data_IF_608525461308
#
_entry.id   IF_608525461308
#
_cell.length_a   1.000
_cell.length_b   1.000
_cell.length_c   1.000
_cell.angle_alpha   90.00
_cell.angle_beta   90.00
_cell.angle_gamma   90.00
#
_symmetry.space_group_name_H-M   'P 1'
#
loop_
_entity.id
_entity.type
_entity.pdbx_description
1 polymer ?
#
# COMPACT_ATOMS: atom_id res chain seq x y z
N UNK A 1 20.97 -11.53 -25.54
CA UNK A 1 19.35 -12.26 -24.14
C UNK A 1 20.40 -12.44 -23.01
N UNK A 2 20.36 -11.85 -22.39
CA UNK A 2 20.80 -11.95 -20.66
C UNK A 2 20.46 -11.30 -19.42
N UNK A 3 19.45 -10.45 -19.87
CA UNK A 3 18.74 -9.81 -18.42
C UNK A 3 17.63 -10.12 -17.66
N UNK A 4 17.45 -11.88 -18.53
CA UNK A 4 16.17 -11.96 -17.53
C UNK A 4 16.63 -13.15 -16.42
N UNK A 5 17.90 -13.61 -16.61
CA UNK A 5 18.38 -14.20 -15.48
C UNK A 5 18.49 -13.55 -13.77
N UNK A 6 18.27 -12.05 -13.75
CA UNK A 6 19.17 -11.72 -12.53
C UNK A 6 17.79 -11.42 -11.79
N UNK A 7 16.65 -11.08 -12.48
CA UNK A 7 15.26 -11.30 -11.96
C UNK A 7 14.48 -12.59 -11.11
N UNK A 8 15.59 -13.74 -11.00
CA UNK A 8 15.32 -14.67 -11.18
C UNK A 8 15.94 -15.42 -9.45
N UNK A 9 16.61 -14.40 -9.20
CA UNK A 9 17.02 -15.04 -7.79
C UNK A 9 16.34 -14.73 -6.23
N UNK A 10 15.33 -15.30 -6.44
CA UNK A 10 14.12 -15.95 -5.55
C UNK A 10 14.76 -15.68 -4.43
N UNK A 11 15.60 -14.80 -3.65
CA UNK A 11 16.05 -14.45 -2.50
C UNK A 11 15.44 -13.20 -1.78
N UNK A 12 14.32 -12.99 -1.30
CA UNK A 12 13.62 -11.92 -0.37
C UNK A 12 14.62 -11.51 0.21
N UNK A 13 14.94 -10.46 -0.14
CA UNK A 13 15.73 -9.46 0.76
C UNK A 13 15.37 -9.56 2.50
N UNK A 14 16.49 -9.19 3.25
CA UNK A 14 15.77 -9.48 4.54
C UNK A 14 14.86 -8.45 4.93
N UNK A 15 14.37 -8.87 6.20
CA UNK A 15 12.99 -7.75 6.46
C UNK A 15 13.59 -6.48 7.02
N UNK A 16 14.91 -7.03 8.02
CA UNK A 16 15.24 -5.34 7.76
C UNK A 16 15.69 -4.36 7.09
N UNK A 17 15.82 -4.41 5.35
CA UNK A 17 15.86 -3.71 4.44
C UNK A 17 14.40 -2.70 4.18
N UNK A 18 13.28 -3.20 4.86
CA UNK A 18 12.37 -2.25 4.56
C UNK A 18 12.51 -1.19 5.74
N UNK A 19 13.43 -1.18 6.19
CA UNK A 19 13.88 0.14 7.35
C UNK A 19 14.67 0.71 6.79
N UNK A 20 15.66 0.52 5.74
CA UNK A 20 16.48 1.12 4.82
C UNK A 20 15.48 1.79 3.66
N UNK A 21 14.52 0.87 3.17
CA UNK A 21 13.80 1.70 1.78
C UNK A 21 12.85 2.65 2.34
N UNK A 22 12.38 2.63 3.64
CA UNK A 22 11.23 3.51 3.95
C UNK A 22 12.21 4.84 4.43
N UNK A 23 13.57 4.64 4.95
CA UNK A 23 14.19 5.65 5.24
C UNK A 23 15.38 6.62 4.12
N UNK A 24 14.93 5.90 2.66
CA UNK A 24 15.49 6.33 1.27
C UNK A 24 14.40 7.20 0.71
N UNK A 25 13.52 6.57 0.87
CA UNK A 25 11.74 6.97 0.31
C UNK A 25 11.31 8.29 1.00
N UNK A 26 11.78 7.73 3.01
CA UNK A 26 11.15 9.14 3.58
C UNK A 26 12.04 10.48 3.29
N UNK A 27 13.30 10.16 3.23
CA UNK A 27 14.73 11.15 2.43
C UNK A 27 14.05 11.80 1.12
N UNK A 28 14.29 11.14 0.49
CA UNK A 28 12.82 11.73 -1.16
C UNK A 28 12.35 12.46 -1.23
N UNK A 29 11.18 11.67 -0.78
CA UNK A 29 9.70 12.48 -0.19
C UNK A 29 9.66 13.77 0.50
N UNK A 30 10.65 14.05 1.80
CA UNK A 30 11.11 15.14 2.53
C UNK A 30 12.15 16.31 0.96
N UNK A 31 12.88 15.44 0.56
CA UNK A 31 13.25 16.74 -1.17
C UNK A 31 12.62 17.42 -1.50
N UNK A 32 11.92 16.35 -2.13
CA UNK A 32 10.77 16.75 -3.15
C UNK A 32 9.62 17.75 -2.42
N UNK A 33 9.26 17.77 -1.18
CA UNK A 33 8.73 18.57 0.03
C UNK A 33 9.41 20.03 -0.41
N UNK A 34 10.60 19.87 -0.27
CA UNK A 34 11.49 21.33 0.07
C UNK A 34 11.22 21.70 -1.48
N UNK A 35 11.55 20.98 -2.56
CA UNK A 35 11.46 21.52 -3.11
C UNK A 35 10.72 21.79 -4.52
N UNK A 36 9.16 21.06 -4.43
CA UNK A 36 8.27 21.45 -4.98
C UNK A 36 6.86 22.03 -4.50
N UNK A 37 7.19 21.88 -3.04
CA UNK A 37 5.81 22.26 -2.22
C UNK A 37 6.02 23.73 -1.34
N UNK A 38 4.66 24.63 -0.96
CA UNK A 38 5.29 25.44 0.13
C UNK A 38 5.44 24.57 1.51
N UNK A 39 6.14 25.37 2.08
CA UNK A 39 6.47 24.69 3.79
C UNK A 39 5.42 24.70 4.72
N UNK A 40 5.01 23.32 4.83
CA UNK A 40 4.00 23.02 5.77
C UNK A 40 4.42 23.62 7.40
N UNK A 41 3.31 24.10 7.60
CA UNK A 41 3.44 24.37 9.10
C UNK A 41 2.53 23.46 10.00
N UNK A 42 3.08 22.79 11.10
CA UNK A 42 2.96 21.26 11.83
C UNK A 42 2.94 21.87 13.21
N UNK A 43 1.53 21.76 13.64
CA UNK A 43 1.23 21.75 15.08
C UNK A 43 2.01 20.50 16.23
N UNK A 44 1.84 20.28 17.31
CA UNK A 44 2.58 19.50 18.21
C UNK A 44 1.65 18.19 17.88
N UNK A 45 0.74 18.25 17.81
CA UNK A 45 -0.75 16.83 17.62
C UNK A 45 -0.53 16.61 16.23
N UNK A 46 -0.19 17.42 15.16
CA UNK A 46 0.49 16.96 13.48
C UNK A 46 2.07 15.77 14.10
N UNK A 47 2.76 16.46 14.94
CA UNK A 47 3.75 15.52 14.78
C UNK A 47 3.69 13.72 15.42
N UNK A 48 2.82 13.92 16.31
CA UNK A 48 1.93 12.92 16.94
C UNK A 48 1.33 11.79 16.23
N UNK A 49 0.52 12.69 15.17
CA UNK A 49 0.06 11.92 13.71
C UNK A 49 0.92 10.89 12.96
N UNK A 50 1.33 11.95 13.04
CA UNK A 50 2.63 11.38 11.94
C UNK A 50 3.66 10.12 12.63
N UNK A 51 3.73 10.55 13.35
CA UNK A 51 4.25 9.43 14.23
C UNK A 51 3.50 7.93 14.44
N UNK A 52 2.65 8.33 15.14
CA UNK A 52 1.06 7.01 15.11
C UNK A 52 0.86 6.70 13.61
N UNK A 53 1.21 7.79 12.33
CA UNK A 53 1.06 6.69 11.33
C UNK A 53 1.97 5.88 10.40
N UNK A 54 2.99 6.18 11.03
CA UNK A 54 4.13 5.90 10.63
C UNK A 54 4.56 4.68 11.21
N UNK A 55 4.32 4.55 12.82
CA UNK A 55 4.35 3.76 13.51
C UNK A 55 2.99 2.67 13.29
N UNK A 56 2.43 2.68 13.02
CA UNK A 56 1.16 2.21 12.94
C UNK A 56 0.84 1.78 11.64
N UNK A 57 -0.26 1.92 10.84
CA UNK A 57 -0.62 1.14 9.88
C UNK A 57 0.03 1.67 8.52
N UNK A 58 0.89 2.74 8.28
CA UNK A 58 1.90 2.52 7.55
C UNK A 58 2.84 1.86 8.04
N UNK A 59 3.82 1.69 8.52
CA UNK A 59 4.77 0.99 9.32
C UNK A 59 4.24 -0.63 9.24
N UNK A 60 3.26 -1.09 9.88
CA UNK A 60 2.93 -2.55 9.52
C UNK A 60 2.20 -2.82 8.33
N UNK A 61 2.18 -1.87 7.19
CA UNK A 61 1.54 -2.85 5.93
C UNK A 61 3.08 -3.32 5.25
N UNK A 62 4.28 -2.25 5.74
CA UNK A 62 5.39 -2.61 4.78
C UNK A 62 5.65 -4.24 5.42
N UNK A 63 5.50 -4.51 6.68
CA UNK A 63 5.72 -5.83 7.08
C UNK A 63 4.63 -6.96 6.69
N UNK A 64 3.44 -6.13 6.46
CA UNK A 64 2.27 -7.63 6.13
C UNK A 64 2.66 -7.55 4.91
N UNK A 65 3.02 -7.10 3.84
CA UNK A 65 3.41 -6.89 2.58
C UNK A 65 4.44 -7.77 2.05
N UNK A 66 5.91 -7.82 2.94
CA UNK A 66 6.93 -8.03 3.24
C UNK A 66 6.74 -9.82 3.35
N UNK A 67 5.88 -10.05 4.02
CA UNK A 67 5.59 -11.55 4.93
C UNK A 67 4.93 -11.84 3.64
N UNK A 68 3.43 -11.09 3.21
CA UNK A 68 2.55 -11.96 1.69
C UNK A 68 3.67 -11.90 0.94
N UNK A 69 4.56 -11.07 -0.09
CA UNK A 69 5.32 -11.13 -0.87
C UNK A 69 6.52 -12.56 -0.68
N UNK A 70 6.83 -13.18 0.17
CA UNK A 70 7.54 -14.10 0.82
C UNK A 70 7.00 -15.71 1.11
N UNK A 71 5.70 -15.38 1.09
CA UNK A 71 5.27 -16.57 1.17
C UNK A 71 4.29 -16.80 0.92
N UNK A 72 3.38 -15.93 -0.40
CA UNK A 72 2.38 -16.27 -1.31
C UNK A 72 3.11 -15.89 -2.75
N UNK A 73 1.64 -16.24 -3.66
CA UNK A 73 1.84 -15.73 -4.62
C UNK A 73 1.79 -14.65 -5.53
N UNK A 74 2.90 -13.70 -5.31
CA UNK A 74 3.33 -12.39 -5.90
C UNK A 74 1.53 -11.53 -7.12
N UNK A 75 1.73 -12.74 -8.14
CA UNK A 75 0.54 -12.03 -8.83
C UNK A 75 -1.22 -12.17 -7.99
N UNK A 76 -1.33 -13.37 -7.41
CA UNK A 76 -2.11 -12.89 -6.24
C UNK A 76 -2.50 -11.62 -5.73
N UNK A 77 -1.33 -11.69 -4.82
CA UNK A 77 -1.48 -10.24 -4.04
C UNK A 77 -1.36 -9.42 -4.66
N UNK A 78 -1.01 -9.03 -5.86
CA UNK A 78 -0.99 -7.63 -6.72
C UNK A 78 -2.89 -8.30 -7.07
N UNK A 79 -3.45 -9.36 -7.72
CA UNK A 79 -4.78 -9.25 -7.47
C UNK A 79 -5.55 -8.57 -6.55
N UNK A 80 -5.06 -9.03 -5.10
CA UNK A 80 -5.92 -8.93 -3.56
C UNK A 80 -5.37 -7.02 -3.71
N UNK A 81 -4.56 -6.14 -4.19
CA UNK A 81 -4.50 -5.38 -3.90
C UNK A 81 -5.52 -4.46 -4.26
N UNK A 82 -6.38 -4.71 -5.73
CA UNK A 82 -6.90 -4.13 -5.94
C UNK A 82 -8.77 -4.04 -5.00
N UNK A 83 -8.33 -4.78 -3.55
CA UNK A 83 -9.51 -4.17 -2.81
C UNK A 83 -9.35 -3.03 -1.68
N UNK A 84 -7.77 -2.89 -2.39
CA UNK A 84 -7.32 -1.36 -1.22
C UNK A 84 -8.23 -0.12 -1.48
N UNK A 85 -8.77 0.27 -2.65
CA UNK A 85 -9.35 1.87 -3.07
C UNK A 85 -10.86 1.34 -2.19
N UNK A 86 -11.68 -0.12 -2.22
CA UNK A 86 -12.74 -0.59 -1.59
C UNK A 86 -12.35 -0.37 -0.11
N UNK A 87 -11.64 -0.84 0.50
CA UNK A 87 -11.43 -0.86 1.81
C UNK A 87 -11.38 0.48 2.40
N UNK A 88 -10.24 1.05 1.38
CA UNK A 88 -10.56 2.94 2.15
C UNK A 88 -11.93 3.51 2.34
N UNK A 89 -12.28 3.20 0.70
CA UNK A 89 -13.71 3.46 0.76
C UNK A 89 -14.57 3.75 1.85
N UNK A 90 -15.05 1.62 1.93
CA UNK A 90 -15.67 1.68 3.28
C UNK A 90 -14.95 2.20 4.54
N UNK A 91 -14.26 2.05 4.87
CA UNK A 91 -13.50 2.95 6.08
C UNK A 91 -14.06 4.73 5.87
N UNK A 92 -13.31 5.02 5.04
CA UNK A 92 -13.86 6.21 5.11
C UNK A 92 -15.56 6.68 5.12
N UNK A 93 -16.24 6.17 4.86
CA UNK A 93 -17.48 5.88 4.86
C UNK A 93 -18.24 5.53 6.81
N UNK A 94 -17.56 5.09 7.17
CA UNK A 94 -17.58 4.64 8.53
C UNK A 94 -17.36 5.43 9.15
N UNK A 95 -16.04 6.39 8.77
CA UNK A 95 -15.38 7.10 9.62
C UNK A 95 -16.04 8.39 9.56
N UNK A 96 -17.06 8.74 8.62
CA UNK A 96 -17.35 10.03 8.04
C UNK A 96 -19.07 9.80 8.46
N UNK A 97 -19.54 8.72 8.75
CA UNK A 97 -20.96 8.84 8.66
C UNK A 97 -22.05 9.13 7.61
N UNK A 98 -21.37 9.17 6.45
CA UNK A 98 -21.86 9.36 4.56
C UNK A 98 -22.68 8.16 4.10
N UNK A 99 -23.54 8.49 3.57
CA UNK A 99 -24.40 7.30 2.80
C UNK A 99 -23.75 7.02 2.09
N UNK A 100 -23.86 5.66 1.87
CA UNK A 100 -23.39 4.70 0.73
C UNK A 100 -23.97 5.08 -0.55
N UNK A 101 -23.22 5.10 -1.60
CA UNK A 101 -23.99 5.63 -2.90
C UNK A 101 -23.88 4.30 -3.95
N UNK A 102 -24.93 4.63 -4.79
CA UNK A 102 -25.26 3.37 -6.06
C UNK A 102 -23.88 2.83 -6.43
N UNK A 103 -22.80 4.51 -7.05
CA UNK A 103 -22.16 4.01 -7.62
C UNK A 103 -20.55 3.11 -6.97
N UNK A 104 -20.75 4.00 -5.59
CA UNK A 104 -19.59 2.81 -4.69
C UNK A 104 -19.94 1.54 -4.45
N UNK A 105 -20.96 0.69 -4.58
CA UNK A 105 -21.70 -0.46 -4.55
C UNK A 105 -21.50 -1.09 -5.95
N UNK A 106 -21.65 -0.32 -7.25
CA UNK A 106 -21.02 -0.74 -8.35
C UNK A 106 -19.45 -0.50 -8.49
N UNK A 107 -18.89 0.19 -8.24
CA UNK A 107 -17.62 0.23 -8.17
C UNK A 107 -17.13 -1.26 -7.14
N UNK A 108 -17.11 -1.42 -5.77
CA UNK A 108 -17.19 -2.62 -5.31
C UNK A 108 -17.13 -4.20 -6.31
N UNK A 109 -18.30 -3.96 -6.61
CA UNK A 109 -18.82 -5.56 -7.47
C UNK A 109 -17.66 -5.34 -8.89
N UNK A 110 -17.29 -4.46 -9.28
CA UNK A 110 -16.51 -4.51 -10.20
C UNK A 110 -15.32 -4.83 -10.11
N UNK A 111 -15.15 -4.65 -9.01
CA UNK A 111 -13.41 -4.82 -8.27
C UNK A 111 -13.19 -6.72 -7.62
N UNK A 112 -14.11 -6.45 -6.97
CA UNK A 112 -14.36 -8.25 -6.46
C UNK A 112 -14.60 -8.93 -7.99
N UNK A 113 -15.40 -8.48 -8.59
CA UNK A 113 -15.46 -9.44 -9.85
C UNK A 113 -14.53 -9.65 -10.67
N UNK A 114 -13.66 -8.75 -10.86
CA UNK A 114 -12.33 -8.43 -11.71
C UNK A 114 -11.20 -9.46 -10.43
N UNK A 115 -11.38 -9.13 -9.04
CA UNK A 115 -10.16 -9.57 -8.62
C UNK A 115 -10.72 -11.80 -8.70
N UNK A 116 -11.87 -11.74 -8.62
CA UNK A 116 -12.30 -12.75 -8.68
C UNK A 116 -12.16 -14.26 -10.10
N UNK A 117 -12.22 -13.22 -10.85
CA UNK A 117 -11.70 -13.95 -12.27
C UNK A 117 -10.91 -13.68 -12.04
N UNK A 118 -9.66 -12.82 -12.38
CA UNK A 118 -8.47 -12.96 -11.92
C UNK A 118 -7.58 -14.27 -11.36
N UNK A 119 -7.86 -13.92 -10.06
CA UNK A 119 -7.77 -15.59 -9.28
C UNK A 119 -8.21 -16.58 -9.82
N UNK A 120 -9.67 -16.64 -10.62
CA UNK A 120 -9.81 -18.03 -11.32
C UNK A 120 -8.78 -18.24 -12.80
N UNK A 121 -8.53 -17.52 -13.41
CA UNK A 121 -7.41 -17.38 -14.50
C UNK A 121 -6.28 -17.91 -14.33
N UNK A 122 -6.02 -17.66 -12.57
CA UNK A 122 -4.33 -18.26 -12.36
C UNK A 122 -4.52 -19.03 -11.58
N UNK A 123 -5.50 -19.81 -12.05
CA UNK A 123 -4.94 -21.25 -11.35
C UNK A 123 -5.03 -22.02 -12.90
#
# INVERSE_FOLDING_TARGET
>A
MGSRRLLLRGQGFATPALGLFALLSGLLALLSHALLEPAATLDAADWARIALLGAGPLGASFYLWDHALKHGDARTIGVLSYLTPLASTTLLVFATGRAFSWNLIAAALLIVGAALLAMLASR
#
